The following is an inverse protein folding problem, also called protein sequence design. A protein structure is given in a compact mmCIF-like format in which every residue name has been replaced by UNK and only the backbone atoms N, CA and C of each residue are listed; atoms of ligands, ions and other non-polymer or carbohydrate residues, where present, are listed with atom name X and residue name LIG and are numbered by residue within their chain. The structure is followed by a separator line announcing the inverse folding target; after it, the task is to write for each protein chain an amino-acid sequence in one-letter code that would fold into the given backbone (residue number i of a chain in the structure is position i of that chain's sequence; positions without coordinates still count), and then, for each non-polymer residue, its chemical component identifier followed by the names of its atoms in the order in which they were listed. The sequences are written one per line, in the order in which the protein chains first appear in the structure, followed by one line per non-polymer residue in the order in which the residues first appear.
data_IF_084475631614
#
_entry.id   IF_084475631614
#
_cell.length_a   1.000
_cell.length_b   1.000
_cell.length_c   1.000
_cell.angle_alpha   90.00
_cell.angle_beta   90.00
_cell.angle_gamma   90.00
#
_symmetry.space_group_name_H-M   'P 1'
#
loop_
_entity.id
_entity.type
_entity.pdbx_description
1 polymer ?
#
# COMPACT_ATOMS: atom_id res chain seq x y z
N UNK A 1 -54.48 102.70 -34.34
CA UNK A 1 -54.50 101.37 -35.03
C UNK A 1 -52.82 100.75 -34.75
N UNK A 2 -52.42 99.90 -34.75
CA UNK A 2 -50.94 99.41 -34.77
C UNK A 2 -50.46 99.84 -33.19
N UNK A 3 -50.26 99.31 -32.59
CA UNK A 3 -49.02 97.94 -31.97
C UNK A 3 -47.29 98.71 -32.18
N UNK A 4 -46.57 98.65 -31.30
CA UNK A 4 -45.94 97.41 -30.91
C UNK A 4 -45.19 97.30 -29.77
N UNK A 5 -45.39 96.59 -28.45
CA UNK A 5 -44.59 96.10 -27.65
C UNK A 5 -43.05 96.04 -27.37
N UNK A 6 -42.87 96.33 -26.34
CA UNK A 6 -41.29 95.61 -25.23
C UNK A 6 -41.76 94.52 -24.81
N UNK A 7 -40.40 94.25 -25.00
CA UNK A 7 -39.86 92.44 -24.97
C UNK A 7 -38.74 92.59 -23.47
N UNK A 8 -39.40 92.62 -22.62
CA UNK A 8 -38.15 92.16 -21.26
C UNK A 8 -37.91 90.44 -21.62
N UNK A 9 -36.59 90.17 -21.61
CA UNK A 9 -36.03 89.24 -22.05
C UNK A 9 -35.87 88.21 -20.42
N UNK A 10 -36.61 87.39 -20.22
CA UNK A 10 -36.66 86.02 -19.21
C UNK A 10 -35.33 85.43 -19.13
N UNK A 11 -34.20 85.85 -18.65
CA UNK A 11 -33.41 84.68 -17.95
C UNK A 11 -33.66 83.28 -17.73
N UNK A 12 -34.42 82.40 -18.51
CA UNK A 12 -34.08 80.90 -17.85
C UNK A 12 -33.34 80.40 -17.73
N UNK A 13 -32.75 80.42 -15.67
CA UNK A 13 -32.15 79.55 -15.37
C UNK A 13 -31.85 77.72 -16.47
N UNK A 14 -30.74 77.46 -16.77
CA UNK A 14 -30.58 76.26 -17.10
C UNK A 14 -29.77 75.39 -16.00
N UNK A 15 -31.16 75.02 -14.87
CA UNK A 15 -30.09 73.84 -14.24
C UNK A 15 -29.33 72.39 -14.59
N UNK A 16 -28.16 72.52 -14.49
CA UNK A 16 -27.80 70.70 -15.19
C UNK A 16 -28.12 70.07 -14.22
N UNK A 17 -28.99 68.77 -15.32
CA UNK A 17 -28.99 67.64 -14.49
C UNK A 17 -28.17 66.78 -14.23
N UNK A 18 -27.32 66.73 -13.14
CA UNK A 18 -26.81 66.27 -12.24
C UNK A 18 -27.23 64.44 -12.54
N UNK A 19 -26.73 63.97 -13.65
CA UNK A 19 -26.76 62.32 -13.53
C UNK A 19 -26.11 61.35 -12.21
N UNK A 20 -26.92 61.77 -11.38
CA UNK A 20 -26.34 60.72 -10.18
C UNK A 20 -26.21 59.30 -10.36
N UNK A 21 -25.12 58.79 -10.68
CA UNK A 21 -24.88 57.34 -10.91
C UNK A 21 -24.69 56.69 -9.31
N UNK A 22 -25.47 56.06 -9.40
CA UNK A 22 -25.81 55.00 -7.93
C UNK A 22 -25.02 54.47 -8.49
N UNK A 23 -23.77 54.51 -7.67
CA UNK A 23 -22.60 53.16 -7.88
C UNK A 23 -22.33 52.69 -6.25
N UNK A 24 -23.27 53.24 -5.35
CA UNK A 24 -23.38 52.79 -4.24
C UNK A 24 -23.31 51.03 -4.06
N UNK A 25 -23.92 50.22 -4.50
CA UNK A 25 -24.36 49.03 -4.41
C UNK A 25 -23.23 47.99 -5.58
N UNK A 26 -22.72 48.62 -6.07
CA UNK A 26 -21.91 47.83 -7.65
C UNK A 26 -20.38 47.17 -6.42
N UNK A 27 -20.02 47.96 -5.62
CA UNK A 27 -18.67 47.60 -4.79
C UNK A 27 -18.69 46.93 -3.82
N UNK A 28 -19.81 46.80 -2.92
CA UNK A 28 -19.96 45.54 -2.71
C UNK A 28 -20.16 44.11 -2.75
N UNK A 29 -20.99 44.44 -3.82
CA UNK A 29 -21.58 43.21 -4.81
C UNK A 29 -20.37 42.42 -5.54
N UNK A 30 -19.33 43.52 -6.47
CA UNK A 30 -18.20 43.34 -6.86
C UNK A 30 -17.02 42.13 -5.59
N UNK A 31 -17.14 42.65 -4.70
CA UNK A 31 -15.85 42.60 -3.82
C UNK A 31 -16.39 40.69 -2.97
N UNK A 32 -17.75 40.99 -2.77
CA UNK A 32 -18.37 39.30 -2.71
C UNK A 32 -18.71 38.50 -3.52
N UNK A 33 -18.47 38.86 -4.22
CA UNK A 33 -18.28 37.40 -5.62
C UNK A 33 -17.08 37.27 -5.30
N UNK A 34 -16.32 37.99 -5.93
CA UNK A 34 -14.91 37.90 -5.43
C UNK A 34 -13.99 37.06 -4.52
N UNK A 35 -14.84 37.46 -3.12
CA UNK A 35 -14.54 36.24 -1.76
C UNK A 35 -14.71 35.07 -2.01
N UNK A 36 -16.59 34.77 -2.61
CA UNK A 36 -17.36 33.73 -2.38
C UNK A 36 -16.48 32.84 -3.41
N UNK A 37 -16.02 33.49 -4.77
CA UNK A 37 -15.05 32.69 -5.98
C UNK A 37 -13.65 31.89 -4.63
N UNK A 38 -13.26 32.94 -5.03
CA UNK A 38 -11.46 32.36 -3.71
C UNK A 38 -11.84 31.44 -2.91
N UNK A 39 -13.05 31.46 -2.12
CA UNK A 39 -13.54 30.80 -0.91
C UNK A 39 -14.02 28.84 -1.80
N UNK A 40 -14.49 28.71 -2.97
CA UNK A 40 -15.29 27.96 -3.55
C UNK A 40 -14.06 27.44 -4.48
N UNK A 41 -12.92 28.04 -4.97
CA UNK A 41 -11.89 27.50 -5.81
C UNK A 41 -10.93 26.93 -4.42
N UNK A 42 -10.61 27.65 -3.25
CA UNK A 42 -9.41 26.85 -2.42
C UNK A 42 -10.24 25.55 -1.91
N UNK A 43 -11.74 25.71 -1.12
CA UNK A 43 -12.24 24.54 -0.72
C UNK A 43 -12.37 23.42 -2.44
N UNK A 44 -12.48 23.55 -3.37
CA UNK A 44 -12.52 22.25 -4.23
C UNK A 44 -11.40 21.97 -4.18
N UNK A 45 -10.12 22.63 -3.99
CA UNK A 45 -8.82 21.81 -4.37
C UNK A 45 -8.32 21.36 -2.56
N UNK A 46 -8.96 21.84 -1.52
CA UNK A 46 -8.51 21.03 -0.44
C UNK A 46 -9.31 19.75 -0.50
N UNK A 47 -10.58 19.88 -1.53
CA UNK A 47 -11.52 18.73 -1.62
C UNK A 47 -10.53 17.44 -2.27
N UNK A 48 -9.90 17.72 -3.15
CA UNK A 48 -9.13 16.78 -3.81
C UNK A 48 -7.87 16.38 -3.20
N UNK A 49 -7.10 17.41 -2.51
CA UNK A 49 -5.97 17.16 -1.89
C UNK A 49 -6.59 15.82 -0.78
N UNK A 50 -7.32 16.28 -0.07
CA UNK A 50 -7.99 15.56 1.25
C UNK A 50 -8.24 14.10 0.94
N UNK A 51 -9.02 14.17 -0.25
CA UNK A 51 -9.51 12.43 -0.51
C UNK A 51 -8.01 11.86 -0.89
N UNK A 52 -6.98 12.31 -1.90
CA UNK A 52 -5.88 11.77 -2.36
C UNK A 52 -5.15 11.31 -0.83
N UNK A 53 -4.90 12.08 -0.39
CA UNK A 53 -4.09 12.34 0.97
C UNK A 53 -4.89 10.98 2.19
N UNK A 54 -5.96 11.44 2.37
CA UNK A 54 -6.93 10.08 2.97
C UNK A 54 -6.85 8.73 2.54
N UNK A 55 -7.27 8.59 1.20
CA UNK A 55 -6.49 7.22 0.12
C UNK A 55 -5.25 6.52 0.55
N UNK A 56 -4.26 7.59 0.70
CA UNK A 56 -2.70 6.72 0.72
C UNK A 56 -2.47 6.86 1.69
N UNK A 57 -3.20 7.50 3.59
CA UNK A 57 -2.99 6.89 4.82
C UNK A 57 -3.98 5.93 5.16
N UNK A 58 -5.45 5.19 4.08
CA UNK A 58 -6.24 4.13 4.29
C UNK A 58 -5.19 2.88 4.02
N UNK A 59 -4.32 3.63 2.67
CA UNK A 59 -3.56 2.25 1.89
C UNK A 59 -2.29 1.90 2.76
N UNK A 60 -1.70 2.95 3.59
CA UNK A 60 -0.52 2.47 4.50
C UNK A 60 -1.17 1.80 5.93
N UNK A 61 -1.81 2.21 6.43
CA UNK A 61 -2.73 1.72 7.68
C UNK A 61 -3.20 0.39 7.21
N UNK A 62 -3.96 -0.28 6.14
CA UNK A 62 -4.31 -1.43 5.30
C UNK A 62 -2.74 -1.97 5.23
N UNK A 63 -1.83 -1.77 4.79
CA UNK A 63 -0.83 -2.39 4.40
C UNK A 63 -0.14 -3.17 5.55
N UNK A 64 -0.41 -1.76 6.61
CA UNK A 64 0.78 -2.19 7.89
C UNK A 64 -0.15 -3.00 8.64
N UNK A 65 -1.47 -3.68 8.51
CA UNK A 65 -2.39 -4.19 9.02
C UNK A 65 -1.79 -5.61 8.56
N UNK A 66 -1.96 -5.57 7.12
CA UNK A 66 -1.66 -7.22 6.30
C UNK A 66 -0.10 -7.60 6.28
N UNK A 67 0.96 -6.65 7.09
CA UNK A 67 2.06 -7.22 7.12
C UNK A 67 1.64 -8.22 8.76
N UNK A 68 0.88 -8.04 9.39
CA UNK A 68 0.65 -8.47 11.08
C UNK A 68 -0.31 -10.00 10.64
N UNK A 69 -1.31 -9.56 9.67
CA UNK A 69 -1.98 -11.06 9.19
C UNK A 69 -1.45 -11.91 8.08
N UNK A 70 -0.26 -11.56 7.22
CA UNK A 70 0.32 -12.40 6.88
C UNK A 70 1.95 -13.36 7.74
N UNK A 71 2.20 -12.54 8.56
CA UNK A 71 2.91 -12.79 9.76
C UNK A 71 1.90 -14.24 10.37
N UNK A 72 0.96 -14.03 10.70
CA UNK A 72 0.20 -14.86 11.16
C UNK A 72 -0.26 -16.24 10.14
N UNK A 73 -0.49 -15.68 9.24
CA UNK A 73 -0.52 -16.91 8.04
C UNK A 73 0.89 -17.91 8.19
N UNK A 74 1.94 -17.17 8.23
CA UNK A 74 2.88 -17.84 8.32
C UNK A 74 2.98 -18.53 9.57
N UNK A 75 2.60 -18.39 10.46
CA UNK A 75 2.39 -19.03 12.25
C UNK A 75 1.59 -20.17 11.57
N UNK A 76 0.39 -20.11 11.09
CA UNK A 76 -0.65 -20.97 11.02
C UNK A 76 -0.19 -21.52 9.94
N UNK A 77 0.10 -21.60 8.85
CA UNK A 77 1.09 -22.64 8.11
C UNK A 77 2.07 -23.57 8.99
N UNK A 78 3.07 -22.94 9.95
CA UNK A 78 3.66 -23.64 10.73
C UNK A 78 2.69 -24.57 11.55
N UNK A 79 1.49 -24.56 12.35
CA UNK A 79 0.90 -24.98 13.01
C UNK A 79 0.16 -26.69 12.15
N UNK A 80 -0.31 -26.40 10.70
CA UNK A 80 -1.04 -27.14 9.69
C UNK A 80 -0.07 -28.10 9.29
N UNK A 81 1.45 -27.52 8.62
CA UNK A 81 2.71 -28.61 8.27
C UNK A 81 3.31 -29.66 9.73
N UNK A 82 2.82 -29.99 10.47
CA UNK A 82 3.20 -30.44 11.84
C UNK A 82 2.58 -31.28 12.12
N UNK A 83 1.14 -30.74 12.08
CA UNK A 83 0.09 -31.76 12.58
C UNK A 83 -1.21 -32.29 11.38
N UNK A 84 -0.51 -33.76 11.16
CA UNK A 84 -1.52 -34.42 10.23
C UNK A 84 -2.82 -34.16 10.27
N UNK A 85 -4.24 -34.03 9.53
CA UNK A 85 -5.26 -33.93 9.23
C UNK A 85 -5.85 -32.39 10.06
N UNK A 86 -4.93 -31.61 10.29
CA UNK A 86 -5.43 -30.36 10.87
C UNK A 86 -5.36 -29.40 9.76
N UNK A 87 -6.93 -28.73 9.64
CA UNK A 87 -6.61 -27.79 8.24
C UNK A 87 -7.17 -26.54 9.18
N UNK A 88 -6.97 -25.35 8.57
CA UNK A 88 -7.39 -24.26 9.30
C UNK A 88 -7.96 -23.55 8.01
N UNK A 89 -8.85 -22.17 8.44
CA UNK A 89 -9.21 -21.24 7.21
C UNK A 89 -8.40 -19.94 7.53
N UNK A 90 -8.34 -19.07 6.78
CA UNK A 90 -7.83 -17.97 6.97
C UNK A 90 -8.84 -16.86 5.96
N UNK A 91 -9.65 -15.87 6.60
CA UNK A 91 -10.33 -15.13 6.38
C UNK A 91 -9.45 -13.65 6.18
N UNK A 92 -9.59 -13.24 5.14
CA UNK A 92 -8.67 -11.72 4.56
C UNK A 92 -9.91 -11.17 4.26
N UNK A 93 -10.02 -9.87 4.48
CA UNK A 93 -10.53 -8.64 3.48
C UNK A 93 -9.80 -7.90 3.36
N UNK A 94 -9.61 -7.10 2.23
CA UNK A 94 -8.63 -6.17 1.46
C UNK A 94 -9.59 -5.45 0.34
N UNK A 95 -9.36 -3.97 0.39
CA UNK A 95 -9.79 -3.10 -0.39
C UNK A 95 -8.68 -2.52 -1.40
N UNK A 96 -7.24 -2.50 -1.06
CA UNK A 96 -6.28 -1.65 -1.75
C UNK A 96 -5.41 -2.68 -2.17
N UNK A 97 -5.19 -3.70 -1.68
CA UNK A 97 -4.35 -4.56 -2.62
C UNK A 97 -5.02 -6.32 -2.92
N UNK A 98 -4.22 -7.42 -2.71
CA UNK A 98 -4.95 -8.69 -2.93
C UNK A 98 -3.99 -9.82 -2.82
N UNK A 99 -4.10 -10.59 -2.43
CA UNK A 99 -3.27 -12.08 -2.00
C UNK A 99 -3.86 -12.60 -2.95
N UNK A 100 -2.56 -13.03 -3.30
CA UNK A 100 -1.86 -14.10 -5.03
C UNK A 100 -1.26 -15.51 -3.98
N UNK A 101 -1.43 -17.02 -5.03
CA UNK A 101 -0.36 -17.59 -4.51
C UNK A 101 -0.07 -18.08 -5.86
N UNK A 102 1.58 -17.93 -5.66
CA UNK A 102 2.68 -18.50 -6.82
C UNK A 102 2.66 -20.03 -6.18
N UNK A 103 2.53 -20.72 -7.47
CA UNK A 103 2.77 -22.15 -7.56
C UNK A 103 4.55 -22.42 -7.69
N UNK A 104 5.57 -23.31 -7.00
CA UNK A 104 6.76 -23.62 -8.00
C UNK A 104 7.94 -22.91 -7.47
N UNK A 105 7.66 -21.42 -7.16
CA UNK A 105 8.10 -20.40 -7.09
C UNK A 105 9.49 -20.35 -6.26
N UNK A 106 9.57 -21.70 -5.54
CA UNK A 106 10.84 -21.24 -4.30
C UNK A 106 11.61 -22.57 -4.72
N UNK A 107 12.89 -22.70 -5.18
CA UNK A 107 13.47 -24.00 -5.35
C UNK A 107 15.02 -24.10 -4.37
N UNK A 108 14.84 -25.25 -3.25
CA UNK A 108 15.56 -25.79 -2.39
C UNK A 108 16.66 -26.69 -2.58
N UNK A 109 17.79 -25.95 -2.96
CA UNK A 109 18.98 -27.25 -3.16
C UNK A 109 19.91 -27.36 -2.17
N UNK A 110 19.87 -29.22 -1.82
CA UNK A 110 20.45 -29.63 -0.76
C UNK A 110 21.82 -29.76 -1.34
N UNK A 111 22.64 -29.83 -0.92
CA UNK A 111 24.64 -30.54 -1.59
C UNK A 111 24.61 -31.13 0.45
N UNK A 112 25.26 -32.29 -0.18
CA UNK A 112 25.83 -32.78 1.37
C UNK A 112 27.62 -32.80 0.94
N UNK A 113 28.52 -32.41 1.99
CA UNK A 113 29.45 -32.33 2.12
C UNK A 113 30.36 -33.70 2.54
N UNK A 114 30.83 -34.65 1.95
CA UNK A 114 31.72 -35.75 2.42
C UNK A 114 33.20 -35.87 2.94
N UNK A 115 33.35 -34.38 2.85
CA UNK A 115 35.05 -34.39 2.90
C UNK A 115 36.17 -34.28 1.92
N UNK A 116 35.21 -34.26 0.62
CA UNK A 116 35.79 -33.96 -0.79
C UNK A 116 35.40 -32.98 -1.04
N UNK A 117 34.05 -32.85 -0.86
CA UNK A 117 33.26 -31.78 -1.87
C UNK A 117 32.08 -31.67 -1.46
N UNK A 118 31.17 -31.02 -1.69
CA UNK A 118 29.71 -30.76 -2.14
C UNK A 118 29.12 -31.74 -3.25
N UNK A 119 28.73 -32.35 -2.77
CA UNK A 119 27.52 -33.73 -3.65
C UNK A 119 26.43 -33.06 -3.37
N UNK A 120 25.47 -33.25 -5.05
CA UNK A 120 24.24 -32.61 -5.13
C UNK A 120 23.36 -33.69 -4.30
N UNK A 121 22.42 -33.27 -3.39
CA UNK A 121 21.63 -34.37 -2.38
C UNK A 121 20.02 -34.51 -3.37
N UNK A 122 19.23 -33.28 -2.97
CA UNK A 122 18.42 -33.32 -3.47
C UNK A 122 17.45 -31.61 -3.93
N UNK A 123 16.77 -31.60 -4.65
CA UNK A 123 16.02 -30.58 -5.25
C UNK A 123 14.32 -30.64 -4.82
N UNK A 124 13.99 -29.21 -4.26
CA UNK A 124 12.30 -28.95 -3.45
C UNK A 124 11.92 -28.00 -4.48
N UNK A 125 11.06 -28.13 -4.46
CA UNK A 125 10.42 -26.55 -5.01
C UNK A 125 8.73 -26.71 -4.30
N UNK A 126 8.21 -24.99 -3.69
CA UNK A 126 7.63 -24.55 -3.08
C UNK A 126 6.81 -23.60 -2.71
N UNK A 127 6.04 -23.44 -3.12
CA UNK A 127 4.83 -21.85 -3.74
C UNK A 127 5.13 -20.78 -2.34
N UNK A 128 4.61 -20.02 -3.07
CA UNK A 128 4.57 -18.83 -2.13
C UNK A 128 2.96 -18.16 -1.59
N UNK A 129 3.03 -17.43 -0.86
CA UNK A 129 1.67 -16.34 -0.42
C UNK A 129 2.27 -14.97 -0.61
N UNK A 130 1.06 -14.18 -1.42
CA UNK A 130 2.16 -12.79 -2.00
C UNK A 130 0.66 -12.17 -1.01
N UNK A 131 0.92 -11.21 -0.57
CA UNK A 131 -0.05 -9.65 -0.70
C UNK A 131 0.45 -8.26 -1.60
N UNK A 132 -0.53 -8.49 -2.63
CA UNK A 132 0.12 -7.38 -3.28
C UNK A 132 -0.31 -5.95 -3.32
N UNK A 133 -0.19 -5.09 -3.35
CA UNK A 133 -0.41 -3.72 -3.29
C UNK A 133 0.60 -3.20 -4.21
N UNK A 134 -0.77 -1.82 -5.09
CA UNK A 134 0.16 -1.57 -6.31
C UNK A 134 0.85 -0.18 -5.89
N UNK A 135 1.95 0.34 -6.61
CA UNK A 135 2.96 0.98 -6.23
C UNK A 135 2.13 2.51 -6.95
N UNK A 136 1.14 2.74 -7.27
CA UNK A 136 0.36 3.78 -7.44
C UNK A 136 -0.46 4.50 -6.12
N UNK A 137 -0.70 3.41 -5.11
CA UNK A 137 -1.74 3.48 -3.87
C UNK A 137 -0.58 3.93 -2.80
N UNK A 138 0.61 3.20 -2.97
CA UNK A 138 1.10 3.43 -1.87
C UNK A 138 3.20 2.73 -2.58
N UNK A 139 3.65 3.39 -1.91
CA UNK A 139 5.21 2.91 -1.69
C UNK A 139 6.29 2.99 -0.66
N UNK A 140 7.25 2.62 -0.52
CA UNK A 140 8.19 2.53 0.70
C UNK A 140 9.66 2.93 -0.31
N UNK A 141 9.76 2.59 -1.49
CA UNK A 141 10.90 2.83 -2.54
C UNK A 141 11.55 1.98 -3.26
N UNK A 142 12.05 1.99 -4.65
CA UNK A 142 12.76 0.95 -5.14
C UNK A 142 13.88 0.12 -4.46
N UNK A 143 13.60 -1.30 -4.46
CA UNK A 143 14.99 -2.03 -3.65
C UNK A 143 14.60 -2.11 -2.56
N UNK A 144 13.30 -1.75 -1.80
CA UNK A 144 13.16 -1.96 -0.27
C UNK A 144 12.74 -3.51 -0.05
N UNK A 145 13.98 -3.54 1.20
CA UNK A 145 13.30 -4.91 1.65
C UNK A 145 13.35 -4.58 3.45
N UNK A 146 12.04 -5.36 3.82
CA UNK A 146 12.37 -5.50 4.97
C UNK A 146 11.96 -6.68 5.40
N UNK A 147 12.46 -7.84 6.60
CA UNK A 147 11.59 -8.84 6.96
C UNK A 147 11.25 -8.28 8.48
N UNK A 148 10.16 -8.84 8.17
CA UNK A 148 8.69 -9.03 9.18
C UNK A 148 8.84 -10.43 10.16
N UNK A 149 9.48 -11.30 9.65
CA UNK A 149 9.28 -12.55 10.66
C UNK A 149 10.17 -13.84 9.96
N UNK A 150 10.64 -14.65 10.49
CA UNK A 150 11.18 -14.54 12.01
C UNK A 150 12.41 -13.40 12.23
N UNK A 151 12.51 -12.85 13.06
CA UNK A 151 13.72 -11.78 13.46
C UNK A 151 14.93 -12.49 12.87
N UNK A 152 15.46 -13.49 13.07
CA UNK A 152 16.59 -14.23 12.56
C UNK A 152 16.94 -14.31 11.16
N UNK A 153 18.29 -13.94 10.87
CA UNK A 153 18.91 -13.82 9.99
C UNK A 153 19.14 -14.91 8.85
N UNK A 154 19.03 -16.24 9.85
CA UNK A 154 19.50 -17.50 9.24
C UNK A 154 18.40 -18.19 8.40
N UNK A 155 19.01 -18.19 7.12
CA UNK A 155 18.15 -19.04 5.94
C UNK A 155 17.43 -20.50 6.58
N UNK A 156 18.55 -21.09 7.74
CA UNK A 156 18.11 -22.53 8.26
C UNK A 156 17.29 -22.17 9.87
N UNK A 157 16.02 -22.09 10.11
CA UNK A 157 15.34 -22.20 11.44
C UNK A 157 16.36 -23.44 12.59
N UNK A 158 16.80 -23.04 13.36
CA UNK A 158 16.89 -24.18 14.15
C UNK A 158 16.30 -24.27 15.36
N UNK A 159 16.13 -25.68 15.90
CA UNK A 159 15.27 -26.11 17.16
C UNK A 159 13.63 -26.24 16.92
N UNK A 160 12.89 -26.43 18.13
CA UNK A 160 11.70 -27.07 17.92
C UNK A 160 10.33 -25.89 17.83
N UNK A 161 10.93 -24.65 17.95
CA UNK A 161 10.04 -23.82 18.13
C UNK A 161 10.34 -22.79 16.89
N UNK A 162 11.44 -23.05 15.91
CA UNK A 162 12.23 -22.21 15.11
C UNK A 162 10.46 -22.04 13.55
N UNK A 163 10.65 -20.78 13.87
CA UNK A 163 9.62 -21.09 12.17
C UNK A 163 9.78 -21.68 11.17
N UNK A 164 8.38 -22.06 10.31
CA UNK A 164 8.68 -22.56 8.75
C UNK A 164 8.26 -22.06 8.11
N UNK A 165 8.37 -20.21 8.00
CA UNK A 165 8.27 -19.56 7.16
C UNK A 165 8.96 -18.56 7.39
N UNK A 166 9.47 -17.58 6.89
CA UNK A 166 10.24 -16.15 6.60
C UNK A 166 8.50 -15.47 5.67
N UNK A 167 8.52 -14.28 6.80
CA UNK A 167 7.62 -13.05 6.01
C UNK A 167 8.90 -11.77 5.89
N UNK A 168 8.24 -10.99 4.55
CA UNK A 168 9.24 -10.33 4.22
C UNK A 168 8.14 -9.38 3.28
N UNK A 169 8.51 -7.89 3.21
CA UNK A 169 8.28 -6.74 2.21
C UNK A 169 9.14 -6.75 1.54
N UNK A 170 8.86 -6.66 -0.03
CA UNK A 170 10.05 -6.27 -0.73
C UNK A 170 8.92 -5.39 -1.56
N UNK A 171 9.61 -4.39 -2.04
CA UNK A 171 9.58 -3.39 -3.30
C UNK A 171 10.61 -3.23 -4.60
N UNK A 172 10.63 -3.96 -5.69
CA UNK A 172 11.55 -3.63 -6.81
C UNK A 172 11.04 -3.71 -7.91
N UNK A 173 11.65 -2.87 -8.68
CA UNK A 173 10.94 -2.05 -9.87
C UNK A 173 12.21 -2.23 -11.00
N UNK A 174 12.10 -2.87 -12.19
CA UNK A 174 10.52 -3.73 -12.56
C UNK A 174 10.55 -5.13 -11.64
N UNK A 175 9.18 -5.11 -11.81
CA UNK A 175 8.66 -6.67 -11.24
C UNK A 175 8.09 -7.18 -12.73
N UNK A 176 8.38 -8.65 -13.16
CA UNK A 176 8.03 -9.35 -14.21
C UNK A 176 6.28 -9.47 -13.83
N UNK A 177 5.58 -9.57 -13.12
CA UNK A 177 4.38 -9.41 -12.96
C UNK A 177 3.50 -8.16 -13.00
N UNK A 178 4.46 -7.34 -12.43
CA UNK A 178 3.66 -5.61 -12.62
C UNK A 178 4.65 -5.19 -11.25
N UNK A 179 3.88 -3.72 -11.18
CA UNK A 179 4.69 -2.76 -10.18
C UNK A 179 3.82 -2.63 -8.91
N UNK A 180 4.59 -3.23 -7.56
CA UNK A 180 3.64 -3.93 -6.75
C UNK A 180 4.72 -3.65 -5.26
N UNK A 181 4.15 -2.96 -4.33
CA UNK A 181 4.85 -3.43 -3.23
C UNK A 181 4.53 -5.16 -2.32
N UNK A 182 4.92 -5.70 -2.05
CA UNK A 182 4.48 -7.22 -1.74
C UNK A 182 4.91 -7.37 0.22
N UNK A 183 4.47 -8.07 0.35
CA UNK A 183 4.61 -8.92 1.43
C UNK A 183 4.49 -10.30 1.21
N UNK A 184 5.52 -11.50 1.31
CA UNK A 184 5.69 -12.33 0.89
C UNK A 184 6.12 -12.92 2.39
N UNK A 185 4.83 -14.49 2.02
CA UNK A 185 5.16 -15.50 3.23
C UNK A 185 5.75 -16.91 2.38
N UNK A 186 7.04 -17.25 2.65
CA UNK A 186 7.62 -17.79 1.96
C UNK A 186 7.97 -19.57 3.11
N UNK A 187 8.03 -20.39 2.94
CA UNK A 187 8.19 -21.81 3.73
C UNK A 187 9.78 -21.08 3.40
N UNK A 188 10.22 -21.97 5.21
CA UNK A 188 11.73 -22.25 5.08
C UNK A 188 12.15 -23.13 5.75
N UNK A 189 13.52 -24.23 5.95
CA UNK A 189 13.52 -25.03 6.43
C UNK A 189 14.10 -25.29 8.04
N UNK A 190 12.96 -25.76 8.41
CA UNK A 190 13.68 -26.02 9.99
C UNK A 190 14.36 -27.25 9.90
N UNK A 191 15.51 -27.09 10.72
CA UNK A 191 16.37 -28.14 11.28
C UNK A 191 16.43 -28.31 12.88
N UNK A 192 16.27 -29.84 12.83
CA UNK A 192 15.89 -30.56 14.19
C UNK A 192 17.55 -31.68 14.31
N UNK A 193 18.76 -31.08 15.03
CA UNK A 193 19.34 -32.05 15.52
C UNK A 193 19.27 -32.97 16.64
N UNK A 194 20.12 -34.34 16.55
CA UNK A 194 19.69 -35.09 17.71
C UNK A 194 20.96 -36.10 18.02
N UNK A 195 21.69 -36.18 19.38
CA UNK A 195 22.76 -36.76 19.39
C UNK A 195 22.51 -37.56 20.52
N UNK A 196 23.05 -39.07 19.65
CA UNK A 196 22.59 -40.05 20.23
C UNK A 196 24.08 -41.18 20.52
N UNK A 197 24.98 -41.11 21.44
CA UNK A 197 26.04 -41.18 21.34
C UNK A 197 27.14 -40.43 20.78
N UNK A 198 27.61 -40.80 20.08
CA UNK A 198 28.96 -40.36 19.61
C UNK A 198 28.15 -40.10 18.07
N UNK A 199 27.33 -40.12 17.69
CA UNK A 199 26.66 -39.79 16.35
C UNK A 199 25.74 -38.71 16.13
N UNK A 200 25.79 -37.94 15.60
CA UNK A 200 24.38 -36.78 15.49
C UNK A 200 24.05 -36.95 14.17
N UNK A 201 22.20 -37.19 14.44
CA UNK A 201 21.76 -36.97 13.70
C UNK A 201 21.11 -35.33 13.18
N UNK A 202 20.89 -35.01 11.71
CA UNK A 202 20.21 -34.01 11.41
C UNK A 202 18.50 -34.58 10.23
N UNK A 203 17.90 -33.86 10.85
CA UNK A 203 16.29 -33.79 10.43
C UNK A 203 16.24 -32.31 9.80
N UNK A 204 15.52 -32.46 8.36
CA UNK A 204 15.69 -31.21 8.05
C UNK A 204 13.76 -31.22 7.50
N UNK A 205 13.17 -30.03 7.65
CA UNK A 205 11.79 -30.13 7.21
C UNK A 205 11.54 -29.08 6.26
N UNK A 206 10.59 -29.01 5.10
CA UNK A 206 10.69 -28.11 4.42
C UNK A 206 9.05 -28.16 4.41
N UNK A 207 8.26 -27.04 4.87
CA UNK A 207 6.57 -27.62 4.25
C UNK A 207 6.45 -26.81 2.89
N UNK A 208 5.71 -27.92 2.16
CA UNK A 208 5.33 -27.34 0.73
C UNK A 208 3.94 -27.10 0.66
N UNK A 209 4.04 -25.93 0.20
CA UNK A 209 2.95 -25.23 -0.63
C UNK A 209 2.76 -25.50 -1.28
N UNK A 210 0.99 -25.81 -2.32
CA UNK A 210 0.76 -26.08 -3.43
C UNK A 210 -0.92 -25.70 -3.40
N UNK A 211 -0.89 -25.00 -4.48
CA UNK A 211 -2.17 -25.04 -4.82
C UNK A 211 -3.12 -26.28 -4.60
N UNK A 212 -4.49 -25.79 -3.92
CA UNK A 212 -5.80 -26.79 -3.98
C UNK A 212 -6.44 -27.21 -5.42
N UNK A 213 -6.65 -28.12 -5.65
CA UNK A 213 -7.48 -28.49 -6.77
C UNK A 213 -8.57 -28.06 -6.47
#
# INVERSE_FOLDING_TARGET
MSEKRERTLKVKNLKGTSWKKDRKAVSPAISTVILTSAIVVLLLVTIVFANNFLSARMTENEFSAMKQFMQTVGLQIDDVAWIPGRVQTIRYASKYGHVNFENDTLTYSVYLHDGTGYKFFANFTTGILLFNVPISSYTLGNNYYERVFPSSGSFLQKGTSASASYVFVVEKLPMPDGNYIRIAVAPCIRVLNSTLGATKYFRFFLPVLVSGK
#
